data_IF_558336215821
#
_entry.id   IF_558336215821
#
_cell.length_a   1.000
_cell.length_b   1.000
_cell.length_c   1.000
_cell.angle_alpha   90.00
_cell.angle_beta   90.00
_cell.angle_gamma   90.00
#
_symmetry.space_group_name_H-M   'P 1'
#
loop_
_entity.id
_entity.type
_entity.pdbx_description
1 polymer ?
#
# COMPACT_ATOMS: atom_id res chain seq x y z
N UNK A 1 0.29 1.54 -24.34
CA UNK A 1 0.42 2.01 -23.11
C UNK A 1 -0.88 2.25 -22.53
N UNK A 2 -1.05 1.63 -21.01
CA UNK A 2 -2.69 1.83 -20.83
C UNK A 2 -2.28 3.13 -20.17
N UNK A 3 -3.64 3.63 -19.56
CA UNK A 3 -4.15 4.54 -19.05
C UNK A 3 -3.20 4.65 -17.64
N UNK A 4 -2.83 3.36 -17.10
CA UNK A 4 -2.20 3.47 -15.91
C UNK A 4 -0.86 3.55 -15.82
N UNK A 5 -0.06 2.64 -17.01
CA UNK A 5 1.06 2.82 -17.05
C UNK A 5 1.84 4.35 -17.55
N UNK A 6 0.42 5.36 -18.03
CA UNK A 6 0.69 6.36 -18.33
C UNK A 6 0.46 7.28 -17.31
N UNK A 7 -0.66 6.42 -15.99
CA UNK A 7 -0.70 7.34 -14.50
C UNK A 7 1.12 6.43 -13.72
N UNK A 8 1.24 5.70 -13.84
CA UNK A 8 2.59 4.88 -13.67
C UNK A 8 3.91 6.08 -14.19
N UNK A 9 3.99 6.04 -15.34
CA UNK A 9 4.98 7.04 -15.97
C UNK A 9 4.46 8.90 -15.70
N UNK A 10 3.38 9.01 -15.00
CA UNK A 10 3.48 10.44 -14.41
C UNK A 10 3.39 10.71 -13.02
N UNK A 11 3.23 9.68 -12.12
CA UNK A 11 3.56 9.31 -10.95
C UNK A 11 5.16 10.01 -10.68
N UNK A 12 4.98 10.06 -9.74
CA UNK A 12 5.57 11.93 -8.79
C UNK A 12 7.39 11.38 -8.99
N UNK A 13 8.22 11.26 -9.59
CA UNK A 13 9.41 11.56 -9.45
C UNK A 13 9.88 12.63 -8.83
N UNK A 14 9.14 13.63 -9.67
CA UNK A 14 9.59 15.04 -9.47
C UNK A 14 8.58 15.28 -7.90
N UNK A 15 8.04 15.56 -8.06
CA UNK A 15 7.18 15.50 -6.19
C UNK A 15 7.73 14.42 -5.39
N UNK A 16 8.12 13.24 -5.59
CA UNK A 16 8.97 12.95 -4.77
C UNK A 16 10.85 13.23 -4.66
N UNK A 17 11.16 13.88 -5.38
CA UNK A 17 12.23 14.10 -5.90
C UNK A 17 12.08 15.53 -4.77
N UNK A 18 11.22 16.20 -4.39
CA UNK A 18 10.96 17.51 -3.42
C UNK A 18 10.88 17.25 -2.35
N UNK A 19 10.25 15.85 -2.02
CA UNK A 19 10.13 15.57 -0.68
C UNK A 19 11.11 14.97 -0.09
N UNK A 20 12.28 14.14 -0.99
CA UNK A 20 13.68 14.16 -0.94
C UNK A 20 14.69 15.12 -0.92
N UNK A 21 14.04 16.16 -1.08
CA UNK A 21 15.23 17.54 -1.16
C UNK A 21 14.60 18.18 0.37
N UNK A 22 13.33 17.60 0.97
CA UNK A 22 12.84 18.63 2.05
C UNK A 22 13.48 17.74 3.34
N UNK A 23 14.13 16.07 2.83
CA UNK A 23 14.73 15.06 3.69
C UNK A 23 16.03 15.49 3.82
N UNK A 24 16.62 17.03 2.66
CA UNK A 24 18.12 16.58 3.19
C UNK A 24 18.64 16.99 4.49
N UNK A 25 17.63 17.85 5.68
CA UNK A 25 17.95 18.10 6.41
C UNK A 25 17.77 17.29 8.22
N UNK A 26 18.42 15.79 7.76
CA UNK A 26 18.70 15.45 8.47
C UNK A 26 17.72 14.28 9.43
N UNK A 27 16.59 13.88 8.98
CA UNK A 27 15.02 13.44 9.80
C UNK A 27 15.02 12.01 9.19
N UNK A 28 14.84 10.87 9.84
CA UNK A 28 14.86 9.53 9.35
C UNK A 28 13.38 9.40 8.04
N UNK A 29 13.98 8.42 7.08
CA UNK A 29 12.52 8.44 5.82
C UNK A 29 11.59 8.17 6.09
N UNK A 30 11.61 7.50 7.05
CA UNK A 30 10.22 7.02 7.20
C UNK A 30 9.11 8.36 8.11
N UNK A 31 10.20 9.16 8.85
CA UNK A 31 9.39 10.97 9.28
C UNK A 31 9.34 11.54 8.37
N UNK A 32 9.54 11.39 7.19
CA UNK A 32 9.29 12.49 6.15
C UNK A 32 7.77 11.93 5.37
N UNK A 33 7.34 10.76 4.46
CA UNK A 33 6.33 10.63 4.52
C UNK A 33 4.97 10.93 5.63
N UNK A 34 5.28 11.08 6.93
CA UNK A 34 4.11 11.31 7.47
C UNK A 34 4.16 13.16 8.07
N UNK A 35 5.08 13.25 7.04
CA UNK A 35 4.51 15.34 7.14
C UNK A 35 3.38 15.72 6.11
N UNK A 36 3.29 15.26 4.83
CA UNK A 36 2.75 15.03 3.89
C UNK A 36 1.44 14.51 4.89
N UNK A 37 0.21 15.51 4.54
CA UNK A 37 -0.75 15.16 4.38
C UNK A 37 -1.91 15.37 3.43
N UNK A 38 -3.09 14.08 3.01
CA UNK A 38 -4.00 14.75 2.07
C UNK A 38 -5.48 13.98 2.45
N UNK A 39 -6.41 15.08 1.60
CA UNK A 39 -7.98 14.71 2.49
C UNK A 39 -8.29 13.38 1.77
N UNK A 40 -7.87 12.39 0.81
CA UNK A 40 -8.38 11.48 0.27
C UNK A 40 -7.25 10.30 0.54
N UNK A 41 -7.39 9.34 -0.28
CA UNK A 41 -7.23 8.29 -0.05
C UNK A 41 -7.28 7.72 -1.48
N UNK A 42 -5.91 7.69 -1.98
CA UNK A 42 -5.44 7.48 -3.42
C UNK A 42 -4.37 7.60 -4.12
N UNK A 43 -4.27 7.78 -5.05
CA UNK A 43 -2.92 7.90 -6.24
C UNK A 43 -2.93 9.10 -6.69
N UNK A 44 -1.75 9.48 -6.50
CA UNK A 44 -1.80 11.49 -6.73
C UNK A 44 -1.63 11.34 -8.54
N UNK A 45 -2.43 12.23 -8.74
CA UNK A 45 -2.13 12.90 -9.84
C UNK A 45 -1.78 14.52 -10.55
N UNK A 46 -0.58 14.44 -11.15
CA UNK A 46 -0.12 15.71 -11.45
C UNK A 46 -1.23 16.67 -12.38
N UNK A 47 -1.31 17.84 -11.17
CA UNK A 47 -2.75 19.08 -12.01
C UNK A 47 -1.84 20.12 -12.74
N UNK A 48 -0.31 20.09 -12.60
CA UNK A 48 0.36 21.22 -12.79
C UNK A 48 1.74 21.16 -12.46
N UNK A 49 2.52 21.43 -13.12
CA UNK A 49 4.23 21.52 -13.55
C UNK A 49 4.43 21.22 -11.55
N UNK A 50 3.46 21.98 -10.37
CA UNK A 50 4.46 21.74 -9.03
C UNK A 50 3.28 21.57 -8.15
N UNK A 51 1.49 21.07 -8.72
CA UNK A 51 0.75 20.61 -8.19
C UNK A 51 0.30 19.00 -8.04
N UNK A 52 -0.02 18.90 -6.85
CA UNK A 52 -0.53 16.95 -7.22
C UNK A 52 -1.27 16.96 -5.97
N UNK A 53 -2.63 16.37 -6.80
CA UNK A 53 -3.74 16.06 -5.74
C UNK A 53 -4.17 14.37 -5.48
N UNK A 54 -4.99 13.68 -5.23
CA UNK A 54 -5.39 12.54 -5.47
C UNK A 54 -6.66 12.41 -6.03
N UNK A 55 -6.12 12.04 -6.99
CA UNK A 55 -7.62 11.74 -7.64
C UNK A 55 -7.64 10.35 -8.61
N UNK A 56 -6.92 9.68 -8.39
CA UNK A 56 -6.99 8.15 -8.95
C UNK A 56 -7.32 7.08 -7.72
N UNK A 57 -7.35 5.78 -8.17
CA UNK A 57 -7.46 4.64 -7.06
C UNK A 57 -6.22 4.29 -6.45
N UNK A 58 -5.70 4.10 -5.45
CA UNK A 58 -4.80 3.55 -4.89
C UNK A 58 -4.23 2.75 -5.45
N UNK A 59 -3.08 2.66 -5.79
CA UNK A 59 -1.97 1.50 -6.80
C UNK A 59 -1.41 0.74 -5.64
N UNK A 60 -2.24 0.14 -5.18
CA UNK A 60 -1.38 -1.08 -4.09
C UNK A 60 -1.07 -2.33 -4.47
N UNK A 61 0.38 -2.76 -3.62
CA UNK A 61 0.95 -3.88 -4.28
C UNK A 61 0.03 -5.04 -4.27
N UNK A 62 -1.02 -5.50 -3.76
CA UNK A 62 -1.86 -6.43 -3.30
C UNK A 62 -2.69 -6.64 -4.95
N UNK A 63 -2.85 -4.90 -5.46
CA UNK A 63 -3.81 -4.84 -6.67
C UNK A 63 -2.91 -4.84 -7.75
N UNK A 64 -1.52 -4.90 -8.05
CA UNK A 64 -0.61 -4.66 -9.21
C UNK A 64 -0.36 -6.42 -8.99
N UNK A 65 -0.06 -7.02 -8.15
CA UNK A 65 0.07 -8.98 -8.37
C UNK A 65 -0.75 -9.49 -8.93
N UNK A 66 -2.13 -8.81 -8.55
CA UNK A 66 -3.54 -9.45 -9.36
C UNK A 66 -3.41 -9.31 -10.77
N UNK A 67 -3.01 -8.17 -11.43
CA UNK A 67 -3.14 -8.03 -12.65
C UNK A 67 -1.91 -8.71 -13.66
N UNK A 68 -0.49 -8.97 -12.67
CA UNK A 68 0.89 -9.63 -12.72
C UNK A 68 0.50 -10.94 -12.66
N UNK A 69 0.00 -11.04 -11.66
CA UNK A 69 0.16 -13.01 -11.87
C UNK A 69 -1.44 -13.66 -11.72
N UNK A 70 -2.47 -12.45 -11.46
CA UNK A 70 -3.71 -13.26 -11.19
C UNK A 70 -4.24 -13.08 -12.42
N UNK A 71 -3.41 -12.68 -13.80
CA UNK A 71 -4.69 -12.68 -14.87
C UNK A 71 -5.84 -11.68 -15.01
N UNK A 72 -6.47 -11.46 -13.59
CA UNK A 72 -7.54 -10.38 -13.20
C UNK A 72 -7.49 -8.66 -14.32
N UNK A 73 -8.56 -8.97 -15.42
CA UNK A 73 -8.59 -7.47 -16.03
C UNK A 73 -8.47 -6.70 -15.31
N UNK A 74 -7.94 -5.30 -15.78
CA UNK A 74 -8.06 -4.84 -14.46
C UNK A 74 -9.49 -3.72 -14.55
N UNK A 75 -10.29 -3.60 -15.11
CA UNK A 75 -12.00 -3.33 -15.07
C UNK A 75 -12.39 -4.01 -14.13
N UNK A 76 -12.04 -5.30 -13.57
CA UNK A 76 -12.39 -6.14 -12.32
C UNK A 76 -12.62 -4.91 -10.49
N UNK A 77 -11.17 -4.36 -11.01
CA UNK A 77 -11.39 -3.50 -9.56
C UNK A 77 -11.81 -2.31 -9.53
N UNK A 78 -11.48 -1.36 -8.39
CA UNK A 78 -12.63 -0.08 -8.38
C UNK A 78 -12.45 0.69 -9.23
N UNK A 79 -13.66 1.45 -9.72
CA UNK A 79 -12.81 2.63 -10.99
C UNK A 79 -11.66 3.28 -10.89
N UNK A 80 -10.83 3.74 -11.97
CA UNK A 80 -9.77 4.35 -11.95
C UNK A 80 -9.90 5.72 -11.05
N UNK A 81 -10.71 6.09 -11.20
CA UNK A 81 -11.54 7.16 -10.68
C UNK A 81 -12.20 7.48 -9.35
N UNK A 82 -11.98 5.83 -8.47
CA UNK A 82 -12.27 5.80 -7.37
C UNK A 82 -11.24 6.51 -6.35
N UNK A 83 -11.81 7.30 -4.96
CA UNK A 83 -11.23 7.65 -4.40
C UNK A 83 -11.78 7.45 -2.77
N UNK A 84 -10.88 7.64 -1.82
CA UNK A 84 -11.89 6.95 -0.57
C UNK A 84 -11.67 8.53 0.23
N UNK A 85 -12.77 8.85 1.15
CA UNK A 85 -12.66 10.21 1.82
C UNK A 85 -12.63 9.37 3.76
N UNK A 86 -12.92 8.07 3.71
CA UNK A 86 -12.37 7.71 5.04
C UNK A 86 -11.83 6.55 5.03
N UNK A 87 -11.04 6.02 5.91
CA UNK A 87 -10.37 5.17 6.33
C UNK A 87 -11.20 3.79 6.22
N UNK A 88 -12.31 3.48 6.92
CA UNK A 88 -12.94 2.17 6.93
C UNK A 88 -13.75 1.56 5.86
N UNK A 89 -13.85 2.54 4.93
CA UNK A 89 -14.29 2.35 3.32
C UNK A 89 -12.90 1.81 2.42
N UNK A 90 -11.81 2.06 2.57
CA UNK A 90 -10.84 1.95 2.21
C UNK A 90 -10.50 0.18 2.63
N UNK A 91 -10.43 0.25 4.15
CA UNK A 91 -9.87 -0.97 4.67
C UNK A 91 -10.94 -2.06 3.95
N UNK A 92 -12.43 -2.03 4.11
CA UNK A 92 -13.66 -2.55 3.18
C UNK A 92 -13.15 -3.28 2.13
N UNK A 93 -12.89 -2.21 1.04
CA UNK A 93 -12.25 -2.22 -0.40
C UNK A 93 -11.30 -3.22 -0.24
N UNK A 94 -10.21 -3.13 0.45
CA UNK A 94 -9.04 -3.94 0.71
C UNK A 94 -9.65 -5.38 0.72
N UNK A 95 -10.45 -5.54 2.22
CA UNK A 95 -10.77 -6.90 2.37
C UNK A 95 -11.38 -7.46 0.87
N UNK A 96 -12.59 -6.63 0.30
CA UNK A 96 -13.24 -6.98 -0.99
C UNK A 96 -12.15 -8.01 -1.93
N UNK A 97 -10.93 -7.03 -2.34
CA UNK A 97 -9.71 -7.35 -3.33
C UNK A 97 -9.07 -8.52 -2.43
N UNK A 98 -8.73 -8.92 -1.54
CA UNK A 98 -8.05 -9.89 -0.98
C UNK A 98 -8.75 -11.27 -1.05
N UNK A 99 -10.57 -10.99 -1.03
CA UNK A 99 -11.08 -12.66 -1.29
C UNK A 99 -10.85 -12.12 -2.76
N UNK A 100 -11.24 -11.42 -3.91
CA UNK A 100 -11.45 -11.70 -5.22
C UNK A 100 -9.45 -11.87 -5.31
N UNK A 101 -8.70 -11.70 -5.00
CA UNK A 101 -7.36 -12.10 -5.19
C UNK A 101 -7.46 -13.93 -4.63
N UNK A 102 -7.91 -14.43 -4.10
CA UNK A 102 -8.21 -15.81 -3.94
C UNK A 102 -8.91 -16.72 -4.38
N UNK A 103 -10.37 -15.55 -5.17
CA UNK A 103 -11.09 -16.38 -6.13
C UNK A 103 -10.21 -16.18 -7.51
N UNK A 104 -9.85 -15.37 -7.72
CA UNK A 104 -9.25 -15.31 -9.22
C UNK A 104 -7.87 -16.21 -9.57
N UNK A 105 -7.37 -15.93 -8.52
CA UNK A 105 -5.44 -16.02 -8.91
C UNK A 105 -5.01 -17.56 -8.96
N UNK A 106 -5.13 -17.94 -10.21
CA UNK A 106 -5.00 -19.53 -10.85
C UNK A 106 -3.67 -20.23 -10.21
N UNK A 107 -2.73 -19.45 -10.22
CA UNK A 107 -1.25 -20.07 -10.08
C UNK A 107 -0.75 -19.79 -8.67
N UNK A 108 -0.23 -20.75 -8.12
CA UNK A 108 0.15 -21.36 -6.89
C UNK A 108 -0.45 -20.61 -5.57
N UNK A 109 -1.42 -20.67 -5.49
CA UNK A 109 -2.40 -19.86 -4.94
C UNK A 109 -2.74 -20.33 -3.53
N UNK A 110 -2.82 -21.69 -4.16
CA UNK A 110 -2.77 -23.06 -2.63
C UNK A 110 -2.34 -24.12 -3.15
N UNK A 111 -1.76 -24.44 -2.12
CA UNK A 111 -0.83 -25.42 -1.50
C UNK A 111 -1.56 -26.92 -1.29
N UNK A 112 -2.57 -26.63 -0.73
CA UNK A 112 -3.55 -28.38 -0.07
C UNK A 112 -5.11 -27.57 0.38
N UNK A 113 -5.64 -28.90 0.33
CA UNK A 113 -7.01 -27.98 0.78
C UNK A 113 -7.09 -27.48 2.60
N UNK A 114 -6.25 -27.73 3.09
CA UNK A 114 -6.38 -26.77 4.42
C UNK A 114 -5.71 -25.85 4.03
N UNK A 115 -4.59 -25.54 3.26
CA UNK A 115 -4.01 -23.78 3.19
C UNK A 115 -5.08 -23.39 2.64
N UNK A 116 -6.09 -23.96 1.37
CA UNK A 116 -7.58 -23.17 0.92
C UNK A 116 -8.31 -22.40 2.04
N UNK A 117 -8.59 -23.47 3.22
CA UNK A 117 -9.86 -23.32 3.83
C UNK A 117 -8.63 -22.19 4.98
N UNK A 118 -7.84 -22.36 5.57
CA UNK A 118 -7.07 -21.54 6.31
C UNK A 118 -6.97 -19.81 5.19
N UNK A 119 -6.81 -19.61 4.38
CA UNK A 119 -6.69 -18.68 3.45
C UNK A 119 -8.25 -18.26 2.99
N UNK A 120 -9.25 -19.36 3.07
CA UNK A 120 -10.36 -18.79 3.35
C UNK A 120 -11.06 -18.06 4.57
N UNK A 121 -10.74 -18.53 5.13
CA UNK A 121 -11.04 -18.44 6.59
C UNK A 121 -10.74 -16.93 7.17
N UNK A 122 -9.21 -16.70 6.64
CA UNK A 122 -8.77 -15.33 7.32
C UNK A 122 -8.77 -13.97 6.50
N UNK A 123 -9.31 -14.50 5.15
CA UNK A 123 -10.02 -13.28 4.54
C UNK A 123 -11.08 -13.10 4.57
N UNK A 124 -11.83 -13.65 5.04
CA UNK A 124 -13.49 -13.47 5.23
C UNK A 124 -13.57 -12.87 7.06
N UNK A 125 -12.34 -13.41 8.12
CA UNK A 125 -12.37 -12.65 9.03
C UNK A 125 -12.05 -11.15 8.95
N UNK A 126 -10.73 -11.17 8.17
CA UNK A 126 -10.67 -9.54 7.87
C UNK A 126 -11.64 -8.75 7.29
N UNK A 127 -12.65 -9.20 6.37
CA UNK A 127 -13.41 -8.76 6.10
C UNK A 127 -14.43 -8.32 6.97
N UNK A 128 -14.28 -9.42 8.01
CA UNK A 128 -15.81 -9.26 9.27
C UNK A 128 -15.43 -8.12 9.70
N UNK A 129 -14.10 -8.02 10.05
CA UNK A 129 -13.57 -6.96 11.10
C UNK A 129 -13.33 -5.75 10.54
N UNK A 130 -12.89 -5.31 9.29
CA UNK A 130 -13.42 -4.24 8.22
C UNK A 130 -14.27 -3.72 8.17
N UNK A 131 -15.96 -4.57 8.30
CA UNK A 131 -17.15 -4.02 8.48
C UNK A 131 -17.54 -3.95 9.93
N UNK A 132 -17.07 -4.14 10.91
CA UNK A 132 -17.23 -4.04 12.34
C UNK A 132 -16.73 -3.10 12.56
N UNK A 133 -15.64 -2.33 11.59
CA UNK A 133 -14.38 -1.41 12.05
C UNK A 133 -13.95 -1.64 13.19
N UNK A 134 -13.62 -2.66 13.21
CA UNK A 134 -12.56 -3.38 14.53
C UNK A 134 -10.86 -3.10 14.40
N UNK A 135 -10.64 -3.19 12.74
CA UNK A 135 -9.27 -2.45 12.35
C UNK A 135 -9.05 -1.16 12.75
N UNK A 136 -10.00 -0.41 12.22
CA UNK A 136 -9.88 1.04 12.31
C UNK A 136 -10.46 1.89 14.09
N UNK A 137 -10.82 0.98 14.61
CA UNK A 137 -10.99 1.06 16.02
C UNK A 137 -10.07 1.88 16.78
N UNK A 138 -9.08 1.71 16.81
CA UNK A 138 -7.29 2.30 17.92
C UNK A 138 -7.85 3.77 17.10
N UNK A 139 -8.05 3.74 15.65
CA UNK A 139 -7.69 5.00 14.85
C UNK A 139 -8.94 6.22 14.60
N UNK A 140 -10.28 5.79 15.08
CA UNK A 140 -11.60 6.25 15.05
C UNK A 140 -11.66 7.43 14.53
N UNK A 141 -10.61 8.69 15.35
CA UNK A 141 -10.71 9.78 14.95
C UNK A 141 -10.18 10.52 14.23
N UNK A 142 -9.42 9.71 13.03
CA UNK A 142 -8.32 9.52 12.16
C UNK A 142 -9.13 8.99 11.01
N UNK A 143 -10.31 8.38 11.20
CA UNK A 143 -11.18 7.67 9.94
C UNK A 143 -11.00 8.50 9.01
N UNK A 144 -11.73 9.97 8.95
CA UNK A 144 -11.69 11.32 7.59
C UNK A 144 -10.83 11.84 7.88
N UNK A 145 -9.47 10.78 8.23
CA UNK A 145 -7.81 11.44 8.22
C UNK A 145 -7.05 12.44 8.96
N UNK A 146 -6.26 13.08 8.78
CA UNK A 146 -5.51 13.45 7.54
C UNK A 146 -4.57 11.89 7.32
N UNK A 147 -4.84 11.97 5.58
CA UNK A 147 -4.48 10.44 5.08
C UNK A 147 -2.83 10.82 5.00
N UNK A 148 -1.82 9.79 4.59
CA UNK A 148 -0.21 9.87 4.49
C UNK A 148 0.07 9.19 3.26
N UNK A 149 1.10 10.44 3.08
CA UNK A 149 1.26 9.33 1.96
C UNK A 149 2.64 7.86 2.26
N UNK A 150 1.81 6.92 1.47
CA UNK A 150 2.68 5.55 1.75
C UNK A 150 3.57 4.83 0.13
N UNK A 151 4.14 4.18 0.55
CA UNK A 151 4.89 3.34 -0.43
C UNK A 151 4.27 1.53 0.03
N UNK A 152 3.63 0.98 -1.00
CA UNK A 152 4.06 -0.47 -0.50
C UNK A 152 5.42 -1.03 -0.78
N UNK A 153 6.22 -0.63 -1.89
CA UNK A 153 7.20 -1.18 -1.91
C UNK A 153 8.44 -0.21 -1.21
N UNK A 154 8.47 0.57 -0.23
CA UNK A 154 9.47 0.73 0.21
C UNK A 154 10.44 0.54 1.32
N UNK A 155 11.07 -0.37 0.75
CA UNK A 155 12.37 -1.17 1.27
C UNK A 155 13.50 -0.47 0.95
N UNK A 156 14.68 -0.92 2.12
CA UNK A 156 15.89 -0.42 1.81
C UNK A 156 16.92 -0.83 0.60
N UNK A 157 16.90 -1.64 -0.34
CA UNK A 157 16.95 -1.81 -1.45
C UNK A 157 16.99 -0.24 -2.45
N UNK A 158 15.65 0.32 -1.59
CA UNK A 158 14.61 1.47 -2.90
C UNK A 158 15.40 2.86 -2.32
N UNK A 159 16.32 2.82 -1.45
CA UNK A 159 16.79 3.87 -0.59
C UNK A 159 18.31 3.90 -1.48
N UNK A 160 18.69 5.04 -1.66
CA UNK A 160 19.91 5.21 -2.86
C UNK A 160 20.19 6.21 -1.18
N UNK A 161 21.79 6.31 -0.87
CA UNK A 161 23.19 6.32 -0.03
C UNK A 161 24.01 7.22 -1.00
N UNK A 162 24.68 8.56 -1.02
CA UNK A 162 25.59 9.11 -0.93
C UNK A 162 26.91 8.62 -0.27
N UNK A 163 28.28 9.01 -1.18
CA UNK A 163 29.21 9.00 -0.94
C UNK A 163 29.54 8.91 1.32
N UNK A 164 28.90 9.91 1.32
CA UNK A 164 28.78 10.16 3.18
C UNK A 164 27.84 9.08 3.92
N UNK A 165 27.24 8.02 3.20
CA UNK A 165 26.30 7.17 4.06
C UNK A 165 24.86 7.77 4.27
N UNK A 166 24.72 8.77 3.87
CA UNK A 166 23.30 9.79 4.12
C UNK A 166 22.80 9.46 2.64
N UNK A 167 21.39 9.52 2.96
CA UNK A 167 20.40 9.26 1.93
C UNK A 167 20.94 10.25 0.66
N UNK A 168 20.43 9.95 -0.44
CA UNK A 168 20.65 10.48 -1.57
C UNK A 168 19.28 10.71 -2.37
N UNK A 169 18.68 9.40 -2.30
CA UNK A 169 16.81 9.72 -3.29
C UNK A 169 16.52 8.15 -2.66
N UNK A 170 15.47 8.46 -3.47
CA UNK A 170 14.32 6.74 -3.57
C UNK A 170 13.58 6.71 -4.40
N UNK A 171 13.86 5.73 -4.86
CA UNK A 171 13.77 4.64 -6.57
C UNK A 171 12.50 4.06 -6.33
N UNK A 172 12.37 3.78 -7.23
CA UNK A 172 10.82 2.57 -7.64
C UNK A 172 9.83 2.57 -6.34
N UNK A 173 9.31 4.04 -6.62
CA UNK A 173 8.41 4.43 -6.01
C UNK A 173 6.73 4.67 -6.70
N UNK A 174 6.40 3.37 -7.83
CA UNK A 174 5.78 3.48 -8.05
C UNK A 174 4.09 3.04 -8.03
N UNK A 175 4.22 2.35 -6.67
CA UNK A 175 3.19 1.81 -5.94
C UNK A 175 3.23 2.67 -4.23
N UNK A 176 3.11 4.47 -4.67
CA UNK A 176 2.83 5.43 -4.04
C UNK A 176 1.32 6.02 -3.94
N UNK A 177 1.29 6.12 -3.23
CA UNK A 177 -0.30 6.66 -3.24
C UNK A 177 -0.59 7.55 -1.29
N UNK A 178 -1.91 7.86 -1.25
CA UNK A 178 -2.36 8.94 -0.34
C UNK A 178 -3.32 7.59 0.71
N UNK A 179 -2.49 6.94 2.27
CA UNK A 179 -3.09 6.35 2.76
C UNK A 179 -3.72 6.57 4.24
N UNK A 180 -4.63 5.72 4.93
CA UNK A 180 -4.51 5.72 5.87
C UNK A 180 -3.70 5.95 7.33
N UNK A 181 -3.64 6.84 8.21
CA UNK A 181 -2.69 7.29 8.65
C UNK A 181 -1.56 5.66 9.85
N UNK A 182 -2.87 4.31 9.97
CA UNK A 182 -2.37 3.24 10.73
C UNK A 182 -1.54 2.75 9.81
N UNK A 183 -1.26 3.13 8.67
CA UNK A 183 0.06 2.57 7.89
C UNK A 183 1.26 2.92 8.30
N UNK A 184 1.28 4.15 8.65
CA UNK A 184 2.44 4.77 9.23
C UNK A 184 3.32 4.29 10.68
N UNK A 185 2.26 3.65 11.15
CA UNK A 185 2.77 2.91 12.19
C UNK A 185 2.61 1.65 12.26
N UNK A 186 2.25 1.12 11.48
CA UNK A 186 3.00 -0.18 11.06
C UNK A 186 4.26 -0.34 11.16
N UNK A 187 5.11 -1.71 11.85
CA UNK A 187 6.36 -1.52 11.68
C UNK A 187 6.83 -2.36 9.89
N UNK A 188 7.82 -1.63 9.42
CA UNK A 188 8.07 -1.60 7.98
C UNK A 188 7.98 -3.23 7.85
N UNK A 189 7.45 -3.63 6.62
CA UNK A 189 7.22 -5.23 6.94
C UNK A 189 8.73 -6.18 6.75
N UNK A 190 9.81 -5.32 6.17
CA UNK A 190 10.88 -5.93 5.52
C UNK A 190 11.96 -5.70 6.85
N UNK A 191 11.33 -5.01 7.76
CA UNK A 191 11.61 -5.81 9.39
C UNK A 191 11.41 -7.06 9.40
N UNK A 192 10.53 -7.28 9.34
CA UNK A 192 10.34 -9.06 9.28
C UNK A 192 11.31 -9.89 8.44
N UNK A 193 12.31 -10.66 9.32
CA UNK A 193 13.16 -11.11 8.67
C UNK A 193 12.69 -12.34 7.43
N UNK A 194 11.20 -13.04 7.72
CA UNK A 194 10.89 -13.71 6.86
C UNK A 194 9.29 -13.14 6.51
N UNK A 195 8.79 -13.32 5.73
CA UNK A 195 6.84 -13.01 5.46
C UNK A 195 6.26 -13.66 6.68
N UNK A 196 5.00 -13.27 7.71
CA UNK A 196 4.23 -14.35 7.93
C UNK A 196 3.90 -15.54 7.47
N UNK A 197 3.35 -15.35 6.16
CA UNK A 197 2.86 -16.59 5.75
C UNK A 197 4.11 -17.88 5.35
N UNK A 198 5.14 -17.64 5.66
CA UNK A 198 6.63 -18.40 5.36
C UNK A 198 7.09 -18.68 6.75
N UNK A 199 6.51 -18.22 7.78
CA UNK A 199 7.11 -18.95 8.93
C UNK A 199 6.78 -20.73 9.26
N UNK A 200 6.92 -21.37 9.81
CA UNK A 200 7.12 -22.43 10.30
C UNK A 200 5.87 -23.18 11.06
N UNK A 201 4.65 -23.84 10.60
CA UNK A 201 3.84 -23.72 11.78
C UNK A 201 4.05 -24.65 12.58
N UNK A 202 4.88 -25.05 13.04
CA UNK A 202 5.93 -26.18 13.49
C UNK A 202 6.54 -26.02 14.94
N UNK A 203 6.37 -24.43 15.11
CA UNK A 203 7.54 -23.80 16.19
C UNK A 203 7.63 -22.42 16.17
N UNK A 204 5.87 -22.15 16.08
CA UNK A 204 5.08 -20.98 16.51
C UNK A 204 6.25 -20.46 17.50
N UNK A 205 6.34 -18.65 17.11
CA UNK A 205 7.42 -18.15 18.11
C UNK A 205 7.92 -18.44 19.32
N UNK A 206 8.46 -19.13 19.72
CA UNK A 206 9.19 -19.84 21.15
C UNK A 206 9.77 -18.84 21.71
N UNK A 207 9.15 -18.27 22.85
CA UNK A 207 9.50 -16.93 23.74
C UNK A 207 11.23 -16.67 24.09
#
# INVERSE_FOLDING_TARGET
>A
MSPEEKVAQRHPVGFLARILMRWRDGKYAASAFSVISFSYIGSLGQIDDFTWEVTYRPLSMPMNELVRVGSLPRDFFTKLDTTFDIASSYFESLAELHILRLIDQKNDAIESADDCRRKFVARYLFRKLARERKLTERWASFDEGPFKLWCDDFRPANVLLNKDLKTAGVVDCELTYAAPVEFSYAPPWWLLIEKPECWPTDGGLED
#
